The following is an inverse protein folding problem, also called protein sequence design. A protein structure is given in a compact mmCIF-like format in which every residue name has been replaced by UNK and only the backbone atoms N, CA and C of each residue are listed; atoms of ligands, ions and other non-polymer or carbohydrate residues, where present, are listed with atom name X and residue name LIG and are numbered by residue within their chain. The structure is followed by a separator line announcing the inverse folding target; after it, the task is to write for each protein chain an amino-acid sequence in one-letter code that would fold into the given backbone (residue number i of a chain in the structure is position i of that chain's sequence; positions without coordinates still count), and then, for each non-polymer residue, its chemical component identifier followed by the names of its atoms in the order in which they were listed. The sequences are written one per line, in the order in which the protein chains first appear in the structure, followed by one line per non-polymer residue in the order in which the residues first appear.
data_IF_375552348278
#
_entry.id   IF_375552348278
#
_cell.length_a   1.000
_cell.length_b   1.000
_cell.length_c   1.000
_cell.angle_alpha   90.00
_cell.angle_beta   90.00
_cell.angle_gamma   90.00
#
_symmetry.space_group_name_H-M   'P 1'
#
loop_
_entity.id
_entity.type
_entity.pdbx_description
1 polymer ?
#
# COMPACT_ATOMS: atom_id res chain seq x y z
N UNK A 1 6.97 16.63 -17.18
CA UNK A 1 5.91 16.11 -16.86
C UNK A 1 5.11 16.45 -17.99
N UNK A 2 4.71 15.71 -18.49
CA UNK A 2 3.06 15.84 -19.92
C UNK A 2 1.70 15.49 -19.16
N UNK A 3 1.05 16.03 -19.46
CA UNK A 3 -0.56 16.27 -19.42
C UNK A 3 -1.07 15.75 -20.12
N UNK A 4 -1.70 14.38 -19.99
CA UNK A 4 -2.08 13.21 -20.85
C UNK A 4 -3.92 13.21 -20.57
N UNK A 5 -4.70 13.92 -21.65
CA UNK A 5 -5.60 14.00 -21.46
C UNK A 5 -6.37 12.76 -23.05
N UNK A 6 -5.51 12.44 -23.58
CA UNK A 6 -6.44 11.39 -24.97
C UNK A 6 -6.80 10.25 -24.01
N UNK A 7 -8.32 9.90 -24.49
CA UNK A 7 -8.74 8.83 -23.71
C UNK A 7 -8.15 7.73 -23.94
N UNK A 8 -7.36 7.02 -25.01
CA UNK A 8 -6.90 6.16 -25.27
C UNK A 8 -5.61 5.65 -24.37
N UNK A 9 -4.56 6.93 -24.51
CA UNK A 9 -3.64 7.06 -23.21
C UNK A 9 -3.95 6.90 -21.94
N UNK A 10 -4.98 7.32 -21.57
CA UNK A 10 -5.94 7.24 -20.39
C UNK A 10 -6.39 6.04 -19.70
N UNK A 11 -6.60 5.22 -20.57
CA UNK A 11 -6.87 4.09 -20.19
C UNK A 11 -5.30 3.43 -19.93
N UNK A 12 -5.02 3.28 -20.89
CA UNK A 12 -3.64 2.44 -20.25
C UNK A 12 -2.91 3.07 -18.93
N UNK A 13 -2.68 4.26 -18.90
CA UNK A 13 -2.08 4.88 -17.65
C UNK A 13 -3.03 4.04 -16.33
N UNK A 14 -4.22 4.15 -16.47
CA UNK A 14 -5.01 3.06 -15.03
C UNK A 14 -4.68 2.07 -14.98
N UNK A 15 -3.66 1.48 -15.74
CA UNK A 15 -3.35 -0.13 -15.38
C UNK A 15 -2.31 -0.42 -14.67
N UNK A 16 -1.77 -0.53 -13.44
CA UNK A 16 -0.88 -1.08 -12.55
C UNK A 16 0.60 -1.55 -13.14
N UNK A 17 0.03 -2.70 -14.20
CA UNK A 17 1.08 -3.56 -14.45
C UNK A 17 1.73 -2.34 -16.10
N UNK A 18 0.57 -1.86 -16.24
CA UNK A 18 1.26 -1.01 -17.56
C UNK A 18 1.94 0.34 -17.55
N UNK A 19 1.34 0.92 -16.40
CA UNK A 19 2.57 1.61 -15.60
C UNK A 19 4.11 1.48 -15.12
N UNK A 20 4.12 -0.08 -14.56
CA UNK A 20 5.51 -0.46 -14.30
C UNK A 20 6.27 -0.84 -15.21
N UNK A 21 5.41 -1.11 -16.43
CA UNK A 21 6.37 -1.04 -17.70
C UNK A 21 6.54 -0.32 -18.45
N UNK A 22 6.25 0.85 -18.60
CA UNK A 22 6.28 2.03 -18.81
C UNK A 22 7.66 2.55 -18.11
N UNK A 23 7.54 2.51 -16.44
CA UNK A 23 8.89 2.85 -15.69
C UNK A 23 9.49 2.44 -15.88
N UNK A 24 9.57 0.66 -16.49
CA UNK A 24 10.94 0.40 -16.70
C UNK A 24 11.41 1.16 -18.38
N UNK A 25 11.42 2.20 -19.20
CA UNK A 25 11.65 3.05 -20.05
C UNK A 25 11.81 4.33 -19.61
N UNK A 26 11.83 5.22 -18.22
CA UNK A 26 11.50 6.33 -18.11
C UNK A 26 13.51 6.47 -17.81
N UNK A 27 13.69 7.87 -17.62
CA UNK A 27 15.08 8.11 -17.70
C UNK A 27 16.44 7.62 -18.70
N UNK A 28 16.04 6.59 -19.21
CA UNK A 28 16.78 5.45 -20.59
C UNK A 28 16.09 4.87 -21.73
N UNK A 29 16.74 4.93 -22.38
CA UNK A 29 16.82 3.91 -23.39
C UNK A 29 16.47 2.50 -22.76
N UNK A 30 15.98 1.66 -23.06
CA UNK A 30 15.50 0.09 -22.34
C UNK A 30 14.89 -0.51 -23.71
N UNK A 31 15.45 -1.73 -23.80
CA UNK A 31 14.81 -2.86 -24.54
C UNK A 31 13.33 -3.74 -24.28
N UNK A 32 12.40 -4.42 -24.63
CA UNK A 32 11.52 -4.93 -24.13
C UNK A 32 12.14 -6.24 -23.51
N UNK A 33 13.17 -6.93 -24.30
CA UNK A 33 13.54 -7.76 -23.09
C UNK A 33 14.33 -7.42 -22.26
N UNK A 34 15.04 -6.44 -21.85
CA UNK A 34 15.57 -5.88 -20.46
C UNK A 34 14.66 -5.77 -19.24
N UNK A 35 13.47 -4.79 -20.11
CA UNK A 35 12.56 -4.64 -19.16
C UNK A 35 11.68 -6.11 -18.93
N UNK A 36 11.27 -6.76 -19.82
CA UNK A 36 10.95 -8.18 -19.46
C UNK A 36 11.61 -8.54 -18.13
N UNK A 37 12.69 -8.85 -18.51
CA UNK A 37 13.89 -9.11 -17.18
C UNK A 37 13.43 -8.16 -15.82
N UNK A 38 13.59 -7.19 -15.74
CA UNK A 38 13.64 -6.46 -14.48
C UNK A 38 12.29 -6.72 -13.55
N UNK A 39 11.29 -6.57 -14.88
CA UNK A 39 9.64 -6.96 -14.21
C UNK A 39 9.30 -8.42 -13.65
N UNK A 40 10.33 -9.38 -14.37
CA UNK A 40 9.93 -10.68 -13.97
C UNK A 40 8.25 -10.67 -14.42
N UNK A 41 8.52 -10.38 -16.12
CA UNK A 41 7.15 -10.66 -17.04
C UNK A 41 7.26 -11.40 -18.26
N UNK A 42 6.63 -12.11 -18.89
CA UNK A 42 6.90 -12.60 -20.22
C UNK A 42 6.95 -11.53 -21.02
N UNK A 43 8.16 -11.70 -22.04
CA UNK A 43 8.50 -10.85 -22.88
C UNK A 43 7.03 -10.60 -24.11
N UNK A 44 6.10 -11.66 -24.12
CA UNK A 44 5.32 -11.64 -25.31
C UNK A 44 3.97 -10.12 -24.52
N UNK A 45 4.00 -10.57 -23.02
CA UNK A 45 3.53 -9.17 -22.17
C UNK A 45 3.98 -7.96 -22.29
N UNK A 46 4.98 -8.13 -22.12
CA UNK A 46 6.07 -6.49 -21.88
C UNK A 46 5.66 -5.91 -23.96
N UNK A 47 6.54 -7.16 -24.65
CA UNK A 47 5.70 -6.38 -26.24
C UNK A 47 4.37 -5.86 -26.54
N UNK A 48 3.51 -6.59 -26.16
CA UNK A 48 1.99 -6.25 -26.16
C UNK A 48 1.96 -5.07 -25.87
N UNK A 49 2.50 -4.90 -24.12
CA UNK A 49 2.06 -3.45 -23.79
C UNK A 49 3.33 -2.52 -23.93
N UNK A 50 3.62 -2.52 -25.05
CA UNK A 50 4.85 -1.92 -25.50
C UNK A 50 4.24 -1.21 -26.47
N UNK A 51 4.06 -1.69 -27.33
CA UNK A 51 3.33 -1.81 -28.72
C UNK A 51 1.78 -0.68 -28.42
N UNK A 52 1.11 -1.05 -27.27
CA UNK A 52 0.16 -0.11 -26.73
C UNK A 52 0.37 1.01 -26.05
N UNK A 53 1.57 1.46 -25.55
CA UNK A 53 2.17 2.64 -25.09
C UNK A 53 3.08 3.38 -26.25
N UNK A 54 3.34 2.54 -27.43
CA UNK A 54 3.76 3.13 -28.48
C UNK A 54 2.92 4.07 -29.67
N UNK A 55 1.64 2.84 -29.50
CA UNK A 55 0.37 3.83 -30.32
C UNK A 55 -0.15 4.71 -29.43
N UNK A 56 -0.17 4.76 -28.20
CA UNK A 56 -0.87 5.87 -27.06
C UNK A 56 0.26 6.99 -27.16
N UNK A 57 1.08 7.17 -27.81
CA UNK A 57 2.27 8.02 -27.65
C UNK A 57 2.78 8.12 -26.52
N UNK A 58 3.01 7.09 -25.54
CA UNK A 58 3.64 7.37 -24.44
C UNK A 58 5.27 6.88 -23.99
N UNK A 59 5.59 6.09 -25.19
CA UNK A 59 6.90 5.67 -25.53
C UNK A 59 7.33 6.22 -26.92
N UNK A 60 8.40 6.18 -27.36
CA UNK A 60 9.36 6.65 -29.03
C UNK A 60 10.22 5.64 -28.72
N UNK A 61 10.17 5.26 -29.97
CA UNK A 61 11.82 4.66 -30.65
C UNK A 61 12.67 5.37 -30.61
N UNK A 62 14.14 4.90 -29.54
CA UNK A 62 15.16 6.27 -29.41
C UNK A 62 16.26 5.79 -30.43
N UNK A 63 16.24 4.24 -30.26
CA UNK A 63 17.07 3.54 -31.54
C UNK A 63 17.29 2.06 -31.88
N UNK A 64 17.28 2.02 -33.15
CA UNK A 64 17.55 0.51 -33.55
C UNK A 64 18.78 0.31 -33.62
N UNK A 65 19.42 -1.15 -32.79
CA UNK A 65 20.85 -1.77 -32.86
C UNK A 65 20.55 -2.75 -33.93
N UNK A 66 21.74 -2.68 -34.98
CA UNK A 66 21.45 -3.93 -35.92
C UNK A 66 22.20 -5.18 -34.74
N UNK A 67 21.58 -6.57 -35.53
CA UNK A 67 22.23 -7.90 -35.19
C UNK A 67 21.77 -8.66 -36.22
N UNK A 68 22.35 -10.16 -36.37
CA UNK A 68 21.96 -11.06 -37.06
C UNK A 68 20.85 -11.35 -36.51
N UNK A 69 19.87 -10.93 -37.82
CA UNK A 69 18.85 -11.57 -38.30
C UNK A 69 17.88 -10.38 -37.64
N UNK A 70 16.66 -9.95 -36.83
CA UNK A 70 15.84 -8.79 -36.34
C UNK A 70 16.13 -7.67 -35.78
N UNK A 71 16.59 -6.53 -35.92
CA UNK A 71 17.15 -5.21 -35.06
C UNK A 71 16.61 -5.27 -33.98
N UNK A 72 17.54 -4.69 -33.38
CA UNK A 72 16.90 -4.25 -31.36
C UNK A 72 16.40 -3.23 -31.45
N UNK A 73 15.13 -2.64 -31.10
CA UNK A 73 14.63 -1.19 -30.75
C UNK A 73 14.84 -1.19 -29.31
N UNK A 74 15.34 -0.04 -29.41
CA UNK A 74 15.44 1.01 -27.81
C UNK A 74 14.52 1.81 -28.18
N UNK A 75 13.68 1.41 -26.54
CA UNK A 75 12.55 2.44 -26.44
C UNK A 75 12.79 3.64 -25.07
N UNK A 76 12.31 5.00 -25.26
CA UNK A 76 11.99 5.61 -23.85
C UNK A 76 10.37 6.24 -24.25
N UNK A 77 10.48 6.14 -22.72
CA UNK A 77 9.14 7.27 -22.63
C UNK A 77 9.51 9.04 -22.73
N UNK A 78 8.33 8.96 -23.68
CA UNK A 78 8.65 10.61 -24.24
C UNK A 78 8.25 11.79 -22.80
N UNK A 79 8.40 11.61 -21.88
CA UNK A 79 8.62 12.21 -20.90
C UNK A 79 8.76 11.66 -19.46
N UNK A 80 9.53 12.01 -18.23
CA UNK A 80 9.69 11.03 -17.03
C UNK A 80 8.67 11.40 -16.19
N UNK A 81 7.51 12.24 -16.38
CA UNK A 81 6.14 12.50 -15.69
C UNK A 81 5.36 12.20 -16.55
N UNK A 82 3.86 11.59 -15.60
CA UNK A 82 2.64 11.91 -16.51
C UNK A 82 1.60 12.54 -15.77
N UNK A 83 1.10 13.18 -16.06
CA UNK A 83 -0.73 13.49 -15.09
C UNK A 83 -1.21 13.59 -16.11
N UNK A 84 -2.63 12.83 -15.32
CA UNK A 84 -3.50 12.33 -15.84
C UNK A 84 -4.81 13.39 -14.96
N UNK A 85 -5.08 13.92 -15.41
CA UNK A 85 -6.44 14.88 -14.99
C UNK A 85 -7.82 13.99 -14.57
N UNK A 86 -8.49 14.12 -13.07
CA UNK A 86 -9.64 13.11 -12.91
C UNK A 86 -11.05 13.39 -13.81
N UNK A 87 -10.75 14.44 -14.10
CA UNK A 87 -11.44 15.25 -15.05
C UNK A 87 -12.24 14.53 -16.20
N UNK A 88 -10.87 14.21 -16.83
CA UNK A 88 -10.89 12.97 -18.03
C UNK A 88 -11.18 11.29 -17.85
N UNK A 89 -10.66 11.37 -16.42
CA UNK A 89 -10.82 9.95 -16.16
C UNK A 89 -12.90 9.65 -15.47
N UNK A 90 -13.24 9.12 -16.32
CA UNK A 90 -14.59 8.38 -15.78
C UNK A 90 -14.45 8.75 -14.29
N UNK A 91 -14.91 9.41 -13.29
CA UNK A 91 -14.88 10.09 -12.05
C UNK A 91 -15.34 8.98 -11.24
N UNK A 92 -15.66 7.79 -11.54
CA UNK A 92 -15.51 6.47 -10.76
C UNK A 92 -14.57 5.67 -10.81
N UNK A 93 -13.26 6.05 -11.38
CA UNK A 93 -12.20 5.34 -11.65
C UNK A 93 -10.78 5.55 -10.06
N UNK A 94 -10.63 7.10 -9.69
CA UNK A 94 -9.89 7.54 -9.08
C UNK A 94 -10.52 7.01 -7.96
N UNK A 95 -11.89 6.63 -7.44
CA UNK A 95 -11.72 5.55 -6.31
C UNK A 95 -11.49 3.80 -6.38
N UNK A 96 -11.66 3.52 -7.79
CA UNK A 96 -11.22 2.34 -8.14
C UNK A 96 -9.69 1.90 -8.54
N UNK A 97 -8.74 2.62 -8.82
CA UNK A 97 -7.73 2.97 -9.02
C UNK A 97 -6.92 2.91 -7.69
N UNK A 98 -7.32 3.56 -6.94
CA UNK A 98 -6.93 3.44 -5.42
C UNK A 98 -6.93 2.36 -4.40
N UNK A 99 -8.47 2.04 -4.64
CA UNK A 99 -8.69 0.55 -4.63
C UNK A 99 -8.35 -0.60 -3.89
N UNK A 100 -8.60 -0.93 -5.59
CA UNK A 100 -7.60 -2.41 -6.06
C UNK A 100 -6.05 -2.27 -5.05
N UNK A 101 -5.29 -1.23 -5.09
CA UNK A 101 -3.69 -1.11 -4.79
C UNK A 101 -4.38 -1.06 -3.57
N UNK A 102 -4.90 -0.48 -2.75
CA UNK A 102 -5.41 -0.23 -1.34
C UNK A 102 -5.66 -1.72 -0.76
N UNK A 103 -6.38 -2.36 -1.68
CA UNK A 103 -6.97 -3.85 -0.80
C UNK A 103 -5.67 -4.58 -1.26
N UNK A 104 -4.70 -4.76 -2.23
CA UNK A 104 -3.63 -5.89 -1.67
C UNK A 104 -3.05 -5.17 -1.08
N UNK A 105 -2.57 -4.32 -0.98
CA UNK A 105 -1.55 -3.74 0.30
C UNK A 105 -2.06 -3.94 1.69
N UNK A 106 -3.53 -3.83 2.06
CA UNK A 106 -3.99 -3.83 3.26
C UNK A 106 -4.03 -6.00 3.32
N UNK A 107 -4.38 -6.43 2.13
CA UNK A 107 -4.13 -7.89 2.49
C UNK A 107 -2.65 -8.35 2.59
N UNK A 108 -1.51 -7.29 2.16
CA UNK A 108 -0.18 -7.95 2.27
C UNK A 108 0.28 -7.37 3.59
N UNK A 109 -0.69 -6.21 3.96
CA UNK A 109 -0.08 -5.84 5.46
C UNK A 109 -0.46 -7.04 6.44
N UNK A 110 -2.19 -7.15 6.22
CA UNK A 110 -2.78 -7.99 7.43
C UNK A 110 -1.90 -9.67 7.11
N UNK A 111 -1.76 -10.21 5.99
CA UNK A 111 -0.75 -11.36 6.05
C UNK A 111 0.78 -11.30 6.87
N UNK A 112 1.41 -10.24 6.59
CA UNK A 112 3.06 -9.71 6.99
C UNK A 112 2.80 -9.70 8.36
N UNK A 113 1.29 -8.95 9.41
CA UNK A 113 1.28 -9.05 10.55
C UNK A 113 0.79 -10.23 11.32
N UNK A 114 -0.45 -10.78 10.58
CA UNK A 114 -0.41 -11.88 10.92
C UNK A 114 1.19 -13.16 11.26
N UNK A 115 1.39 -13.26 10.32
CA UNK A 115 2.81 -13.91 10.32
C UNK A 115 3.89 -13.53 11.59
N UNK A 116 4.17 -12.34 11.40
CA UNK A 116 4.82 -11.50 12.20
C UNK A 116 4.90 -11.95 13.84
N UNK A 117 3.27 -11.89 14.18
CA UNK A 117 2.49 -11.74 15.51
C UNK A 117 2.11 -13.56 16.05
N UNK A 118 2.13 -14.35 15.16
CA UNK A 118 2.46 -15.58 15.06
C UNK A 118 3.88 -16.26 15.97
N UNK A 119 5.12 -15.53 14.90
CA UNK A 119 6.28 -16.01 15.60
C UNK A 119 6.57 -15.18 16.73
N UNK A 120 6.28 -14.17 16.68
CA UNK A 120 6.04 -13.50 18.44
C UNK A 120 5.62 -14.44 19.45
N UNK A 121 4.44 -14.36 19.35
CA UNK A 121 3.61 -15.28 20.16
C UNK A 121 4.07 -16.88 20.33
N UNK A 122 5.03 -17.19 19.39
CA UNK A 122 5.51 -18.55 19.33
C UNK A 122 6.94 -18.27 20.43
N UNK A 123 7.39 -17.25 20.45
CA UNK A 123 9.07 -16.73 20.85
C UNK A 123 8.37 -16.42 22.43
N UNK A 124 6.91 -16.32 22.74
CA UNK A 124 7.15 -15.67 24.09
C UNK A 124 6.80 -16.35 25.21
N UNK A 125 7.00 -17.40 25.08
CA UNK A 125 7.53 -18.64 26.32
C UNK A 125 6.30 -19.13 26.68
N UNK A 126 6.30 -19.33 28.17
CA UNK A 126 4.61 -19.69 28.83
C UNK A 126 3.87 -18.51 29.17
N UNK A 127 4.32 -17.33 28.48
CA UNK A 127 2.88 -16.33 29.23
C UNK A 127 2.37 -16.66 28.08
N UNK A 128 0.75 -16.40 28.27
CA UNK A 128 -0.32 -16.68 27.68
C UNK A 128 -0.99 -15.58 27.46
N UNK A 129 -1.18 -15.46 25.83
CA UNK A 129 -1.62 -14.53 25.54
C UNK A 129 -3.44 -14.32 24.85
N UNK A 130 -4.25 -13.74 25.16
CA UNK A 130 -5.81 -14.12 25.15
C UNK A 130 -6.46 -12.90 24.71
N UNK A 131 -7.52 -13.26 24.31
CA UNK A 131 -9.21 -12.27 24.54
C UNK A 131 -9.22 -11.92 25.94
N UNK A 132 -9.18 -11.01 26.66
CA UNK A 132 -9.49 -10.53 27.92
C UNK A 132 -10.92 -9.88 27.70
N UNK A 133 -11.95 -10.21 28.04
CA UNK A 133 -13.50 -9.92 27.69
C UNK A 133 -13.75 -9.35 28.89
N UNK A 134 -14.20 -7.60 29.55
CA UNK A 134 -15.33 -7.02 30.40
C UNK A 134 -15.89 -6.90 30.28
N UNK A 135 -17.16 -6.68 31.18
CA UNK A 135 -18.51 -6.21 31.66
C UNK A 135 -18.59 -4.91 32.85
N UNK A 136 -19.01 -4.16 32.13
CA UNK A 136 -19.29 -2.77 33.03
C UNK A 136 -21.03 -3.14 33.50
N UNK A 137 -21.65 -4.11 33.68
CA UNK A 137 -23.17 -4.24 33.36
C UNK A 137 -23.92 -3.67 32.49
N UNK A 138 -23.38 -2.85 31.08
CA UNK A 138 -24.03 -2.41 30.09
C UNK A 138 -23.40 -2.44 29.05
N UNK A 139 -22.31 -2.84 28.80
CA UNK A 139 -21.28 -3.41 27.59
C UNK A 139 -20.78 -4.06 27.85
N UNK A 140 -20.02 -4.41 26.76
CA UNK A 140 -18.57 -5.59 26.92
C UNK A 140 -17.53 -4.98 26.38
N UNK A 141 -16.07 -5.05 26.85
CA UNK A 141 -14.97 -4.70 25.82
C UNK A 141 -14.57 -5.48 25.95
N UNK A 142 -13.40 -5.48 25.01
CA UNK A 142 -12.48 -6.52 24.68
C UNK A 142 -10.93 -6.23 24.26
N UNK A 143 -10.12 -6.24 24.53
CA UNK A 143 -8.92 -6.45 24.26
C UNK A 143 -7.56 -7.60 24.45
N UNK A 144 -6.99 -7.46 23.48
CA UNK A 144 -5.70 -8.77 23.17
C UNK A 144 -4.51 -8.25 24.42
N UNK A 145 -3.84 -9.40 25.06
CA UNK A 145 -3.61 -9.06 26.16
C UNK A 145 -2.75 -10.34 26.71
N UNK A 146 -1.48 -10.57 27.66
CA UNK A 146 -1.47 -11.28 28.45
C UNK A 146 -1.55 -11.54 29.31
N UNK A 147 -2.18 -12.51 29.93
CA UNK A 147 -3.38 -13.20 31.11
C UNK A 147 -2.79 -12.19 32.00
N UNK A 148 -1.31 -12.17 32.59
CA UNK A 148 -0.71 -11.98 33.81
C UNK A 148 -0.70 -10.25 33.64
N UNK A 149 -1.11 -9.65 32.64
CA UNK A 149 -0.56 -7.97 32.07
C UNK A 149 -1.73 -7.37 33.00
N UNK A 150 -1.23 -6.14 33.48
CA UNK A 150 -1.83 -5.25 34.42
C UNK A 150 -2.82 -4.81 33.64
N UNK A 151 -4.11 -4.57 33.96
CA UNK A 151 -5.35 -3.45 33.04
C UNK A 151 -5.36 -1.91 33.36
N UNK A 152 -4.32 -2.14 32.12
CA UNK A 152 -4.05 -0.75 31.67
C UNK A 152 -4.73 -0.25 30.04
N UNK A 153 -5.44 0.90 29.51
CA UNK A 153 -5.38 1.34 28.84
C UNK A 153 -4.64 0.86 27.88
N UNK A 154 -4.86 0.22 26.91
CA UNK A 154 -2.97 -0.67 25.28
C UNK A 154 -2.31 0.82 24.90
N UNK A 155 -2.89 2.08 24.78
CA UNK A 155 -2.34 2.75 24.33
C UNK A 155 -1.37 3.86 25.42
N UNK A 156 -1.52 3.41 26.66
CA UNK A 156 -1.18 3.83 27.98
C UNK A 156 0.56 2.95 27.77
N UNK A 157 0.16 2.17 27.63
CA UNK A 157 1.81 0.94 27.15
C UNK A 157 1.70 -0.13 26.20
N UNK A 158 2.47 -0.28 25.81
CA UNK A 158 2.55 -1.88 25.05
C UNK A 158 2.47 -3.09 26.02
N UNK A 159 2.06 -3.96 25.48
CA UNK A 159 2.10 -5.19 26.65
C UNK A 159 1.64 -6.29 25.62
N UNK A 160 2.15 -6.20 24.65
CA UNK A 160 2.22 -7.25 23.52
C UNK A 160 3.19 -7.97 23.29
N UNK A 161 3.34 -9.22 22.77
CA UNK A 161 4.60 -9.92 22.31
C UNK A 161 5.75 -9.32 21.81
N UNK A 162 6.95 -9.59 22.34
CA UNK A 162 8.14 -8.90 21.69
C UNK A 162 8.24 -9.28 20.09
N UNK A 163 8.18 -8.01 19.60
CA UNK A 163 8.40 -8.67 18.20
C UNK A 163 8.44 -6.42 17.57
N UNK A 164 8.48 -7.04 16.17
CA UNK A 164 8.61 -5.50 15.31
C UNK A 164 7.49 -5.76 14.16
N UNK A 165 6.04 -5.69 14.84
CA UNK A 165 4.99 -5.10 14.15
C UNK A 165 4.09 -4.31 15.29
N UNK A 166 3.62 -4.00 14.37
CA UNK A 166 2.10 -2.43 15.06
C UNK A 166 0.99 -2.67 14.24
N UNK A 167 -0.30 -2.97 15.10
CA UNK A 167 -1.09 -2.45 14.14
C UNK A 167 -2.32 -2.22 15.49
N UNK A 168 -3.04 -1.17 14.90
CA UNK A 168 -3.71 -0.68 15.71
C UNK A 168 -4.94 0.26 14.96
N UNK A 169 -6.14 0.60 15.54
CA UNK A 169 -7.12 1.40 14.75
C UNK A 169 -7.85 1.86 15.69
N UNK A 170 -7.11 2.90 16.78
CA UNK A 170 -7.71 3.84 17.91
C UNK A 170 -8.97 4.29 17.44
N UNK A 171 -10.18 4.55 17.77
CA UNK A 171 -10.93 5.65 17.95
C UNK A 171 -10.42 7.10 18.80
N UNK A 172 -10.77 8.14 17.99
CA UNK A 172 -9.80 9.72 18.95
C UNK A 172 -10.69 10.56 18.73
N UNK A 173 -11.09 11.01 19.61
CA UNK A 173 -11.64 12.56 19.52
C UNK A 173 -10.58 13.52 19.62
N UNK A 174 -10.78 14.12 18.27
CA UNK A 174 -9.62 15.57 18.25
C UNK A 174 -10.61 16.86 17.61
N UNK A 175 -10.07 17.77 18.21
CA UNK A 175 -11.02 19.32 17.28
C UNK A 175 -9.92 19.21 16.22
N UNK A 176 -10.51 20.09 15.10
CA UNK A 176 -9.44 20.13 13.91
C UNK A 176 -8.03 20.61 14.12
N UNK A 177 -7.89 21.49 15.05
CA UNK A 177 -6.56 21.83 15.10
C UNK A 177 -6.06 20.98 15.51
N UNK A 178 -6.27 19.99 16.55
CA UNK A 178 -5.47 18.83 16.72
C UNK A 178 -5.48 17.76 15.67
N UNK A 179 -6.24 17.30 15.17
CA UNK A 179 -6.31 16.66 14.19
C UNK A 179 -5.35 17.05 12.94
N UNK A 180 -5.17 18.43 12.63
CA UNK A 180 -3.87 19.05 12.01
C UNK A 180 -2.61 18.83 12.21
N UNK A 181 -2.37 18.58 13.60
CA UNK A 181 -1.37 18.63 14.36
C UNK A 181 -0.75 17.27 13.95
N UNK A 182 -2.34 16.54 14.35
CA UNK A 182 -1.75 14.74 13.83
C UNK A 182 -1.59 14.59 12.57
N UNK A 183 -2.06 14.90 11.62
CA UNK A 183 -1.70 14.78 9.96
C UNK A 183 -0.31 15.43 9.98
N UNK A 184 0.36 16.07 10.19
CA UNK A 184 1.45 16.78 9.98
C UNK A 184 2.39 15.91 10.90
N UNK A 185 2.27 15.84 12.06
CA UNK A 185 3.59 14.52 12.43
C UNK A 185 3.32 13.27 11.88
N UNK A 186 2.27 12.58 11.36
CA UNK A 186 2.11 11.57 10.60
C UNK A 186 2.73 11.79 9.23
N UNK A 187 2.69 12.83 8.77
CA UNK A 187 3.22 13.17 7.29
C UNK A 187 5.16 13.36 7.82
N UNK A 188 5.16 13.91 8.82
CA UNK A 188 6.78 14.40 9.25
C UNK A 188 7.36 12.79 9.39
N UNK A 189 6.78 11.41 10.08
CA UNK A 189 6.82 10.52 9.95
C UNK A 189 7.68 9.74 8.76
N UNK A 190 6.51 9.88 8.16
CA UNK A 190 6.54 8.90 6.42
C UNK A 190 7.69 10.00 5.91
N UNK A 191 7.89 11.10 5.82
CA UNK A 191 9.00 11.86 5.33
C UNK A 191 10.42 11.37 5.95
N UNK A 192 10.69 11.40 7.25
CA UNK A 192 12.26 10.70 7.38
C UNK A 192 12.03 9.40 7.11
N UNK A 193 10.99 8.38 7.57
CA UNK A 193 10.92 6.70 7.22
C UNK A 193 11.30 6.69 5.65
N UNK A 194 10.98 7.55 4.78
CA UNK A 194 11.40 7.50 3.34
C UNK A 194 12.39 7.90 2.88
N UNK A 195 13.11 9.40 3.97
CA UNK A 195 14.93 9.38 3.20
C UNK A 195 15.60 8.35 3.92
N UNK A 196 15.03 7.73 4.46
CA UNK A 196 15.69 6.39 5.35
C UNK A 196 15.59 5.87 4.48
N UNK A 197 14.58 4.86 4.02
CA UNK A 197 14.77 3.96 3.03
C UNK A 197 15.31 3.62 1.81
N UNK A 198 15.23 4.73 1.39
CA UNK A 198 16.15 6.09 -0.36
C UNK A 198 17.94 5.47 0.15
N UNK A 199 18.25 5.96 1.39
CA UNK A 199 19.44 5.86 1.97
C UNK A 199 20.03 4.08 1.83
N UNK A 200 19.10 3.63 2.59
CA UNK A 200 19.28 1.78 2.30
C UNK A 200 19.33 1.47 1.22
N UNK A 201 18.61 1.88 0.66
CA UNK A 201 18.39 1.19 -1.42
C UNK A 201 19.82 1.30 -1.42
N UNK A 202 19.70 2.83 -1.84
CA UNK A 202 21.21 2.76 -2.47
C UNK A 202 22.44 2.46 -1.91
N UNK A 203 22.56 1.99 -0.25
CA UNK A 203 23.57 1.15 0.20
C UNK A 203 23.32 -0.30 0.05
N UNK A 204 21.92 -0.99 -0.75
CA UNK A 204 22.33 -1.96 -1.11
C UNK A 204 21.41 -2.88 0.61
N UNK A 205 21.17 -2.24 1.42
CA UNK A 205 20.61 -2.42 2.92
C UNK A 205 19.67 -2.81 3.28
N UNK A 206 19.03 -3.29 4.87
CA UNK A 206 17.99 -3.26 4.62
C UNK A 206 16.52 -4.21 5.03
N UNK A 207 15.87 -4.28 5.66
CA UNK A 207 14.63 -5.22 5.24
C UNK A 207 13.51 -4.72 4.73
N UNK A 208 12.97 -4.99 4.23
CA UNK A 208 11.50 -4.24 3.62
C UNK A 208 10.40 -4.82 4.96
N UNK A 209 9.88 -3.44 5.35
CA UNK A 209 8.74 -3.58 6.12
C UNK A 209 7.46 -2.58 5.46
N UNK A 210 6.43 -3.12 5.60
CA UNK A 210 5.29 -2.44 5.85
C UNK A 210 4.59 -1.28 6.57
N UNK A 211 4.59 -0.36 6.27
CA UNK A 211 4.20 1.20 7.20
C UNK A 211 2.53 1.64 6.73
N UNK A 212 1.73 1.00 7.60
CA UNK A 212 0.60 1.61 7.62
C UNK A 212 -0.14 2.71 8.40
N UNK A 213 -0.31 4.01 7.89
CA UNK A 213 -0.79 5.03 8.71
C UNK A 213 -2.06 5.59 8.04
N UNK A 214 -2.63 6.24 8.83
CA UNK A 214 -3.90 6.67 8.42
C UNK A 214 -4.77 7.49 9.38
N UNK A 215 -5.29 8.79 9.31
CA UNK A 215 -6.31 9.71 9.65
C UNK A 215 -7.34 10.40 9.30
N UNK A 216 -8.56 9.94 9.29
CA UNK A 216 -9.49 10.20 8.23
C UNK A 216 -10.97 11.03 9.35
N UNK A 217 -11.50 11.62 8.86
CA UNK A 217 -12.66 11.65 10.04
C UNK A 217 -13.62 10.67 9.39
N UNK A 218 -14.11 10.15 10.46
CA UNK A 218 -15.34 9.38 10.42
C UNK A 218 -16.76 9.69 10.40
N UNK A 219 -17.35 9.54 9.33
CA UNK A 219 -19.24 10.29 9.60
C UNK A 219 -19.82 9.27 9.98
N UNK A 220 -20.52 9.70 10.84
CA UNK A 220 -21.36 9.34 12.01
C UNK A 220 -22.46 7.70 11.35
N UNK A 221 -22.64 7.86 10.21
CA UNK A 221 -23.14 6.67 9.76
C UNK A 221 -22.64 5.69 9.43
N UNK A 222 -20.95 5.95 9.20
CA UNK A 222 -19.71 4.90 9.27
C UNK A 222 -19.41 3.99 10.62
N UNK A 223 -20.05 4.47 11.47
CA UNK A 223 -19.36 3.98 12.59
C UNK A 223 -20.03 2.96 12.70
N UNK A 224 -18.98 1.46 13.04
CA UNK A 224 -19.34 -0.09 12.56
C UNK A 224 -20.25 -0.06 14.62
N UNK A 225 -21.18 -0.23 14.67
CA UNK A 225 -21.47 -0.68 16.20
C UNK A 225 -21.31 -1.94 16.18
N UNK A 226 -20.59 -2.77 17.02
CA UNK A 226 -20.33 -4.00 17.52
C UNK A 226 -21.81 -4.66 17.91
N UNK A 227 -22.42 -5.27 16.83
CA UNK A 227 -23.43 -6.62 17.11
C UNK A 227 -23.53 -7.13 17.83
N UNK A 228 -24.30 -6.87 19.61
CA UNK A 228 -24.26 -7.57 20.26
C UNK A 228 -24.71 -8.92 20.47
N UNK A 229 -24.48 -9.84 20.56
CA UNK A 229 -24.90 -11.10 20.47
C UNK A 229 -26.66 -11.63 20.81
N UNK A 230 -27.23 -11.60 20.15
CA UNK A 230 -28.45 -11.89 20.49
C UNK A 230 -28.80 -12.89 21.37
N UNK A 231 -28.90 -12.36 22.56
CA UNK A 231 -29.50 -13.34 23.73
C UNK A 231 -30.58 -14.25 22.96
N UNK A 232 -30.06 -15.89 22.97
CA UNK A 232 -31.27 -16.70 22.82
C UNK A 232 -32.45 -16.78 23.96
N UNK A 233 -33.33 -16.30 23.85
CA UNK A 233 -34.24 -16.48 24.71
C UNK A 233 -34.58 -17.85 24.71
N UNK A 234 -34.30 -18.73 25.83
CA UNK A 234 -34.89 -20.21 26.16
C UNK A 234 -36.01 -20.02 26.25
N UNK A 235 -37.00 -21.34 26.00
CA UNK A 235 -38.01 -21.08 26.36
C UNK A 235 -38.06 -22.70 26.01
#
# INVERSE_FOLDING_TARGET
MLRVTDPGAVRWLQHARVRGVLGAFQGRANTTARAAAALHLDVRVVHRDVGRLLNAGLLRVEREVPRAGRPVRHYRAVADAFFVPFTVTDALSAAHLSERDATARDAQFRAAFTRAFEVALGSSGAREWGLRVYFDGRTSQADEGFWDADLREPLTGWQGPDGLYLQGAPEVRLTPAQAQAAQVDLIRLMMRLHAEHQANERAGRGAPFLLRVGLAPVDPRDVHVPVEPTARRGT
#
